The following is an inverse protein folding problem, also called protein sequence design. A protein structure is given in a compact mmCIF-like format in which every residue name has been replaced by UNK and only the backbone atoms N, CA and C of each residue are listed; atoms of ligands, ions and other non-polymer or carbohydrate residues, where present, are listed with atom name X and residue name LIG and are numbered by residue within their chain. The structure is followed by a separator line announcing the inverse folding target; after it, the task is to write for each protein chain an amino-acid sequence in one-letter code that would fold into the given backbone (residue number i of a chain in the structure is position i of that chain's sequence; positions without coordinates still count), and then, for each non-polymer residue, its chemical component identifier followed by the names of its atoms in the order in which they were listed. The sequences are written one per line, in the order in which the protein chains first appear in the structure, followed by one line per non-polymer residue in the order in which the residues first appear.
data_IF_267318197237
#
_entry.id   IF_267318197237
#
_cell.length_a   1.000
_cell.length_b   1.000
_cell.length_c   1.000
_cell.angle_alpha   90.00
_cell.angle_beta   90.00
_cell.angle_gamma   90.00
#
_symmetry.space_group_name_H-M   'P 1'
#
loop_
_entity.id
_entity.type
_entity.pdbx_description
1 polymer ?
#
# COMPACT_ATOMS: atom_id res chain seq x y z
N UNK A 1 -5.28 -14.03 -22.31
CA UNK A 1 -4.48 -15.14 -22.09
C UNK A 1 -4.08 -15.27 -20.76
N UNK A 2 -4.75 -16.39 -20.28
CA UNK A 2 -4.80 -16.47 -18.84
C UNK A 2 -3.53 -17.45 -18.78
N UNK A 3 -2.51 -16.73 -17.59
CA UNK A 3 -1.29 -17.33 -17.21
C UNK A 3 -2.02 -18.46 -16.32
N UNK A 4 -1.98 -20.00 -17.38
CA UNK A 4 -1.98 -21.56 -16.32
C UNK A 4 -1.01 -21.18 -15.06
N UNK A 5 -1.53 -21.76 -13.59
CA UNK A 5 -0.74 -22.36 -13.08
C UNK A 5 0.93 -22.27 -13.17
N UNK A 6 1.10 -21.26 -12.20
CA UNK A 6 2.54 -20.49 -12.02
C UNK A 6 2.66 -21.76 -10.64
N UNK A 7 2.99 -22.49 -10.83
CA UNK A 7 3.70 -23.46 -9.89
C UNK A 7 4.46 -22.81 -8.60
N UNK A 8 4.26 -21.74 -7.84
CA UNK A 8 5.09 -20.90 -7.33
C UNK A 8 5.99 -21.54 -6.01
N UNK A 9 6.09 -22.89 -5.92
CA UNK A 9 7.14 -23.50 -5.27
C UNK A 9 8.45 -22.24 -5.16
N UNK A 10 8.70 -21.17 -4.85
CA UNK A 10 10.12 -20.35 -5.36
C UNK A 10 10.41 -19.89 -6.71
N UNK A 11 8.73 -19.49 -7.59
CA UNK A 11 8.74 -18.97 -8.76
C UNK A 11 9.32 -17.67 -8.68
N UNK A 12 10.23 -17.38 -9.59
CA UNK A 12 10.71 -16.06 -9.99
C UNK A 12 9.79 -15.64 -11.48
N UNK A 13 9.29 -14.48 -11.17
CA UNK A 13 8.49 -13.65 -12.53
C UNK A 13 9.77 -12.61 -12.53
N UNK A 14 10.25 -12.57 -13.89
CA UNK A 14 11.38 -11.43 -14.14
C UNK A 14 11.66 -10.89 -15.60
N UNK A 15 11.26 -9.54 -16.13
CA UNK A 15 11.18 -9.21 -17.35
C UNK A 15 9.99 -9.27 -18.13
N UNK A 16 9.02 -9.14 -17.28
CA UNK A 16 7.61 -9.94 -18.03
C UNK A 16 6.39 -8.91 -17.89
N UNK A 17 5.96 -8.36 -18.90
CA UNK A 17 4.20 -7.71 -18.99
C UNK A 17 3.51 -8.19 -18.98
N UNK A 18 2.86 -8.10 -18.07
CA UNK A 18 1.74 -8.55 -17.66
C UNK A 18 0.16 -7.62 -17.81
N UNK A 19 -0.38 -8.04 -18.75
CA UNK A 19 -1.32 -7.49 -19.43
C UNK A 19 -2.28 -8.07 -19.86
N UNK A 20 -3.76 -7.17 -18.80
CA UNK A 20 -5.23 -7.89 -18.73
C UNK A 20 -5.40 -9.33 -18.43
N UNK A 21 -4.68 -9.75 -17.38
CA UNK A 21 -4.29 -10.99 -16.78
C UNK A 21 -5.52 -11.00 -15.22
N UNK A 22 -5.82 -12.18 -15.46
CA UNK A 22 -7.13 -12.13 -13.66
C UNK A 22 -5.69 -13.07 -13.12
N UNK A 23 -5.35 -12.89 -12.08
CA UNK A 23 -4.91 -13.28 -10.83
C UNK A 23 -5.28 -13.66 -9.64
N UNK A 24 -6.93 -13.05 -9.48
CA UNK A 24 -7.49 -13.01 -8.83
C UNK A 24 -7.64 -14.26 -7.59
N UNK A 25 -7.89 -14.13 -6.40
CA UNK A 25 -7.71 -15.20 -5.58
C UNK A 25 -6.22 -16.18 -5.62
N UNK A 26 -5.44 -15.78 -5.85
CA UNK A 26 -4.33 -16.66 -6.06
C UNK A 26 -3.17 -16.59 -5.00
N UNK A 27 -2.88 -17.65 -5.03
CA UNK A 27 -1.71 -18.01 -4.01
C UNK A 27 -0.26 -17.98 -4.39
N UNK A 28 0.16 -16.74 -4.38
CA UNK A 28 1.54 -16.67 -4.93
C UNK A 28 2.94 -16.13 -4.02
N UNK A 29 2.19 -16.65 -2.99
CA UNK A 29 3.30 -16.43 -1.36
C UNK A 29 4.62 -16.77 -1.88
N UNK A 30 5.60 -15.73 -1.66
CA UNK A 30 6.97 -15.76 -1.17
C UNK A 30 7.84 -15.73 -2.80
N UNK A 31 6.83 -15.10 -4.21
CA UNK A 31 7.26 -14.95 -5.40
C UNK A 31 8.07 -14.04 -5.43
N UNK A 32 9.19 -14.13 -6.51
CA UNK A 32 9.80 -12.78 -6.61
C UNK A 32 9.23 -12.30 -8.07
N UNK A 33 8.85 -10.88 -7.54
CA UNK A 33 8.80 -9.76 -9.14
C UNK A 33 9.90 -9.21 -9.31
N UNK A 34 10.74 -9.50 -10.30
CA UNK A 34 11.49 -8.69 -10.58
C UNK A 34 11.66 -7.92 -12.28
N UNK A 35 11.68 -6.90 -12.04
CA UNK A 35 10.96 -5.79 -13.45
C UNK A 35 10.18 -6.24 -14.09
N UNK A 36 8.97 -6.37 -13.83
CA UNK A 36 7.80 -6.53 -14.01
C UNK A 36 6.30 -4.94 -14.73
N UNK A 37 6.20 -5.25 -15.48
CA UNK A 37 5.32 -4.20 -16.08
C UNK A 37 3.50 -4.85 -15.82
N UNK A 38 2.69 -4.76 -14.59
CA UNK A 38 1.70 -5.32 -14.65
C UNK A 38 0.44 -4.24 -14.94
N UNK A 39 -0.29 -4.56 -16.10
CA UNK A 39 -1.17 -3.15 -16.98
C UNK A 39 -2.67 -3.91 -16.61
N UNK A 40 -3.68 -3.26 -15.89
CA UNK A 40 -5.24 -3.77 -16.03
C UNK A 40 -4.72 -5.55 -15.25
N UNK A 41 -4.28 -5.39 -14.78
CA UNK A 41 -3.84 -6.87 -14.27
C UNK A 41 -5.68 -6.77 -12.67
N UNK A 42 -5.79 -8.13 -12.55
CA UNK A 42 -6.82 -8.56 -11.48
C UNK A 42 -6.07 -9.84 -10.92
N UNK A 43 -5.95 -8.71 -9.69
CA UNK A 43 -4.98 -9.60 -8.41
C UNK A 43 -5.94 -9.82 -7.19
N UNK A 44 -7.44 -9.19 -7.11
CA UNK A 44 -8.12 -9.04 -5.52
C UNK A 44 -8.38 -10.20 -5.19
N UNK A 45 -8.00 -10.27 -3.58
CA UNK A 45 -8.27 -11.43 -2.75
C UNK A 45 -7.24 -12.45 -2.49
N UNK A 46 -5.85 -12.18 -3.54
CA UNK A 46 -5.00 -13.12 -3.44
C UNK A 46 -4.11 -13.00 -2.26
N UNK A 47 -3.27 -14.42 -2.40
CA UNK A 47 -2.35 -13.71 -1.42
C UNK A 47 -1.11 -14.01 -2.18
N UNK A 48 -0.34 -12.91 -1.70
CA UNK A 48 1.50 -12.51 -1.91
C UNK A 48 1.94 -12.54 -0.87
N UNK A 49 1.64 -12.95 -0.15
CA UNK A 49 2.40 -12.53 1.29
C UNK A 49 4.07 -13.06 1.65
N UNK A 50 4.94 -12.06 1.97
CA UNK A 50 6.48 -12.84 1.58
C UNK A 50 6.99 -12.66 0.17
N UNK A 51 6.14 -12.29 -0.39
CA UNK A 51 7.11 -11.98 -1.98
C UNK A 51 7.46 -10.58 -1.99
N UNK A 52 8.80 -10.81 -2.77
CA UNK A 52 9.85 -10.12 -2.97
C UNK A 52 9.37 -8.85 -4.27
N UNK A 53 9.00 -7.84 -4.49
CA UNK A 53 8.92 -6.80 -5.36
C UNK A 53 9.87 -6.12 -5.72
N UNK A 54 10.27 -6.01 -7.03
CA UNK A 54 11.85 -5.04 -7.11
C UNK A 54 11.35 -4.55 -8.32
N UNK A 55 11.40 -3.11 -8.67
CA UNK A 55 11.47 -2.17 -9.98
C UNK A 55 10.29 -2.96 -10.62
N UNK A 56 8.99 -2.69 -9.91
CA UNK A 56 7.51 -3.24 -10.80
C UNK A 56 7.11 -2.00 -10.83
N UNK A 57 6.17 -2.28 -12.07
CA UNK A 57 4.98 -0.82 -12.00
C UNK A 57 3.65 -1.61 -12.76
N UNK A 58 3.58 -1.04 -11.10
CA UNK A 58 1.42 -1.57 -11.60
C UNK A 58 0.77 -0.18 -11.95
N UNK A 59 -0.34 -0.61 -13.39
CA UNK A 59 -0.99 0.67 -13.62
C UNK A 59 -2.54 -0.07 -13.91
N UNK A 60 -3.31 0.49 -13.69
CA UNK A 60 -5.03 0.56 -13.67
C UNK A 60 -4.91 -0.60 -12.97
N UNK A 61 -4.21 -1.31 -11.95
CA UNK A 61 -4.48 -2.91 -11.36
C UNK A 61 -5.41 -2.68 -10.82
N UNK A 62 -6.61 -3.74 -10.41
CA UNK A 62 -7.23 -3.87 -9.40
C UNK A 62 -6.40 -4.71 -8.35
N UNK A 63 -6.00 -4.85 -6.91
CA UNK A 63 -5.78 -5.40 -5.98
C UNK A 63 -6.30 -5.01 -4.67
N UNK A 64 -7.74 -5.09 -4.93
CA UNK A 64 -8.73 -4.81 -3.73
C UNK A 64 -8.40 -6.16 -2.90
N UNK A 65 -8.11 -5.97 -1.47
CA UNK A 65 -8.08 -7.12 -0.61
C UNK A 65 -7.12 -7.74 -0.48
N UNK A 66 -5.67 -7.68 -2.03
CA UNK A 66 -4.39 -8.44 -2.12
C UNK A 66 -3.38 -8.13 -0.82
N UNK A 67 -2.99 -9.21 -0.37
CA UNK A 67 -2.35 -9.45 1.10
C UNK A 67 -0.38 -9.81 -0.03
N UNK A 68 -0.19 -8.30 0.92
CA UNK A 68 1.05 -7.94 0.52
C UNK A 68 2.17 -8.46 2.16
N UNK A 69 1.08 -9.14 3.34
CA UNK A 69 2.10 -9.11 4.48
C UNK A 69 3.03 -9.77 4.26
N UNK A 70 4.48 -9.33 5.05
CA UNK A 70 5.21 -9.37 5.19
C UNK A 70 6.24 -9.46 3.97
N UNK A 71 5.71 -8.94 3.03
CA UNK A 71 6.20 -9.14 1.40
C UNK A 71 7.43 -7.70 1.88
N UNK A 72 8.62 -8.01 0.90
CA UNK A 72 9.69 -7.05 0.43
C UNK A 72 9.23 -6.13 -0.89
N UNK A 73 9.19 -4.87 -0.45
CA UNK A 73 8.49 -4.03 -1.76
C UNK A 73 9.94 -3.04 -2.24
N UNK A 74 10.17 -2.92 -3.39
CA UNK A 74 11.53 -1.89 -3.45
C UNK A 74 11.85 -1.56 -4.73
N UNK A 75 11.43 -0.20 -4.73
CA UNK A 75 11.58 0.16 -5.99
C UNK A 75 10.40 -0.04 -7.17
N UNK A 76 8.96 0.17 -6.58
CA UNK A 76 7.63 -0.09 -7.43
C UNK A 76 6.97 1.02 -7.41
N UNK A 77 6.24 1.27 -8.41
CA UNK A 77 5.28 2.07 -8.47
C UNK A 77 3.84 1.87 -9.16
N UNK A 78 2.51 2.11 -8.21
CA UNK A 78 1.41 2.14 -8.18
C UNK A 78 1.12 2.86 -9.05
N UNK A 79 0.41 2.62 -9.93
CA UNK A 79 -0.67 4.00 -10.90
C UNK A 79 -1.79 3.83 -11.14
N UNK A 80 -3.15 4.43 -10.73
CA UNK A 80 -4.17 4.20 -10.95
C UNK A 80 -4.92 3.01 -10.39
N UNK A 81 -4.11 2.25 -9.02
CA UNK A 81 -4.54 1.48 -8.78
C UNK A 81 -5.32 1.04 -7.71
N UNK A 82 -6.56 0.05 -7.74
CA UNK A 82 -7.34 -0.08 -6.47
C UNK A 82 -6.83 -0.87 -5.52
N UNK A 83 -6.00 -0.38 -4.37
CA UNK A 83 -6.12 -1.21 -3.19
C UNK A 83 -6.85 -1.37 -2.14
N UNK A 84 -7.94 -0.76 -2.28
CA UNK A 84 -8.78 -1.23 -1.04
C UNK A 84 -8.84 -2.48 -0.45
N UNK A 85 -8.44 -2.13 1.09
CA UNK A 85 -8.30 -3.71 2.47
C UNK A 85 -7.17 -4.10 1.67
N UNK A 86 -6.19 -3.63 0.73
CA UNK A 86 -4.62 -4.10 0.79
C UNK A 86 -4.21 -4.21 2.04
N UNK A 87 -3.62 -5.46 2.69
CA UNK A 87 -2.49 -6.04 4.00
C UNK A 87 -1.32 -5.71 3.69
N UNK A 88 -1.00 -4.69 3.96
CA UNK A 88 0.27 -4.10 4.27
C UNK A 88 1.06 -4.88 5.03
N UNK A 89 0.63 -5.73 6.34
CA UNK A 89 1.07 -5.51 7.36
C UNK A 89 2.28 -6.24 7.74
N UNK A 90 3.50 -5.86 8.36
CA UNK A 90 4.65 -6.37 8.37
C UNK A 90 5.96 -6.16 7.47
N UNK A 91 5.12 -5.67 6.32
CA UNK A 91 6.23 -5.54 5.00
C UNK A 91 6.93 -4.35 5.27
N UNK A 92 8.24 -4.67 4.51
CA UNK A 92 9.60 -3.81 3.58
C UNK A 92 9.07 -2.53 2.54
N UNK A 93 9.01 -1.88 3.03
CA UNK A 93 8.72 -0.70 1.79
C UNK A 93 9.37 0.52 1.65
N UNK A 94 10.21 0.43 0.55
CA UNK A 94 11.23 1.58 -0.21
C UNK A 94 11.16 1.69 -1.21
N UNK A 95 11.38 3.38 -1.23
CA UNK A 95 11.51 3.57 -2.91
C UNK A 95 10.06 3.52 -3.03
N UNK A 96 8.82 3.44 -2.80
CA UNK A 96 7.50 2.91 -3.69
C UNK A 96 7.16 4.49 -3.48
N UNK A 97 6.57 4.72 -4.68
CA UNK A 97 4.95 5.60 -5.15
C UNK A 97 3.86 4.90 -5.17
N UNK A 98 3.13 5.64 -4.69
CA UNK A 98 1.24 5.11 -5.32
C UNK A 98 1.06 6.54 -5.81
N UNK A 99 0.13 6.55 -6.45
CA UNK A 99 -0.23 7.74 -7.70
C UNK A 99 -1.71 7.61 -7.91
N UNK A 100 -2.51 8.77 -7.81
CA UNK A 100 -4.05 8.16 -8.13
C UNK A 100 -4.27 6.64 -7.45
N UNK A 101 -4.33 6.58 -6.46
CA UNK A 101 -4.64 4.93 -5.84
C UNK A 101 -5.55 5.13 -4.94
N UNK A 102 -6.34 4.17 -5.03
CA UNK A 102 -7.37 4.03 -3.72
C UNK A 102 -6.58 3.10 -2.82
N UNK A 103 -7.08 3.08 -1.20
CA UNK A 103 -5.73 2.44 -0.42
C UNK A 103 -7.20 2.35 0.47
N UNK A 104 -8.27 2.81 0.51
CA UNK A 104 -9.27 2.61 1.80
C UNK A 104 -9.52 1.33 2.53
N UNK A 105 -9.41 1.45 3.32
CA UNK A 105 -9.24 0.20 4.53
C UNK A 105 -7.72 -0.65 4.33
N UNK A 106 -7.13 0.10 3.66
CA UNK A 106 -5.88 -0.29 3.92
C UNK A 106 -4.42 -0.56 4.98
N UNK A 107 -3.89 -1.93 5.39
CA UNK A 107 -3.38 -1.97 7.00
C UNK A 107 -2.34 -1.71 6.60
N UNK A 108 -1.35 -1.02 6.91
CA UNK A 108 0.13 -0.99 7.19
C UNK A 108 0.53 -0.95 8.42
N UNK A 109 -0.04 -1.93 9.01
CA UNK A 109 0.31 -2.17 10.75
C UNK A 109 1.73 -2.36 10.90
N UNK A 110 2.39 -2.11 11.31
CA UNK A 110 3.57 -2.26 11.42
C UNK A 110 4.55 -2.55 10.59
N UNK A 111 4.36 -2.14 9.16
CA UNK A 111 5.35 -1.56 8.54
C UNK A 111 6.70 -0.84 8.36
N UNK A 112 7.34 -1.84 7.86
CA UNK A 112 8.78 0.01 7.62
C UNK A 112 8.68 -0.06 6.26
N UNK A 113 8.39 1.64 6.29
CA UNK A 113 8.18 2.45 5.30
C UNK A 113 9.14 3.61 5.05
N UNK A 114 9.96 3.40 4.21
CA UNK A 114 10.99 4.68 3.93
C UNK A 114 10.72 5.04 1.97
N UNK A 115 11.00 6.54 2.52
CA UNK A 115 11.43 7.41 1.62
C UNK A 115 10.40 6.88 -0.22
N UNK A 116 9.03 6.83 0.45
CA UNK A 116 8.04 6.64 -0.07
C UNK A 116 6.68 7.66 -0.29
N UNK A 117 6.28 8.02 -1.33
CA UNK A 117 4.99 8.99 -2.18
C UNK A 117 3.94 8.27 -2.40
N UNK A 118 3.09 9.19 -1.38
CA UNK A 118 1.40 8.58 -1.97
C UNK A 118 1.12 9.82 -2.43
N UNK A 119 0.85 10.20 -3.37
CA UNK A 119 0.37 11.51 -4.54
C UNK A 119 -1.00 11.35 -5.11
N UNK A 120 -1.99 12.52 -4.49
CA UNK A 120 -3.31 12.37 -4.62
C UNK A 120 -4.12 10.99 -4.66
N UNK A 121 -3.80 10.16 -3.57
CA UNK A 121 -4.44 8.99 -3.03
C UNK A 121 -5.48 9.26 -2.37
N UNK A 122 -6.72 8.05 -2.20
CA UNK A 122 -7.24 7.93 -1.21
C UNK A 122 -7.12 7.10 0.16
N UNK A 123 -6.40 8.13 1.00
CA UNK A 123 -5.77 6.76 2.12
C UNK A 123 -7.16 7.03 3.36
N UNK A 124 -7.82 6.86 3.25
CA UNK A 124 -9.61 6.72 4.21
C UNK A 124 -9.76 5.10 4.77
N UNK A 125 -9.90 5.40 6.32
CA UNK A 125 -9.39 4.47 7.34
C UNK A 125 -8.03 3.51 6.88
N UNK A 126 -7.49 4.13 6.63
CA UNK A 126 -6.25 3.38 6.48
C UNK A 126 -5.42 3.34 8.37
N UNK A 127 -5.00 2.17 8.19
CA UNK A 127 -4.15 1.97 9.62
C UNK A 127 -2.80 1.68 9.25
N UNK A 128 -2.06 2.74 9.85
CA UNK A 128 -0.65 3.09 10.32
C UNK A 128 -0.23 2.62 11.61
N UNK A 129 -1.23 2.20 12.60
CA UNK A 129 -0.20 1.75 13.48
C UNK A 129 0.73 0.73 13.61
N UNK A 130 1.64 1.48 14.62
CA UNK A 130 3.09 0.80 14.65
C UNK A 130 4.15 0.82 13.94
N UNK A 131 3.37 1.49 12.61
CA UNK A 131 4.44 1.56 11.75
C UNK A 131 5.88 2.41 11.78
N UNK A 132 6.78 2.51 11.02
CA UNK A 132 7.73 2.85 11.09
C UNK A 132 8.27 3.79 9.71
N UNK A 133 8.01 5.35 10.09
CA UNK A 133 8.32 5.66 9.11
C UNK A 133 9.66 6.49 8.23
N UNK A 134 9.83 6.93 7.80
CA UNK A 134 11.20 7.77 7.12
C UNK A 134 11.09 8.47 5.68
N UNK A 135 11.28 9.66 6.14
CA UNK A 135 10.82 10.44 4.17
C UNK A 135 9.49 9.73 3.61
N UNK A 136 8.46 9.72 4.30
CA UNK A 136 7.48 9.17 3.65
C UNK A 136 6.43 11.03 3.39
N UNK A 137 6.44 10.78 2.29
CA UNK A 137 5.25 11.98 1.55
C UNK A 137 3.85 12.03 1.41
N UNK A 138 2.98 12.44 2.21
CA UNK A 138 1.17 11.88 2.29
C UNK A 138 0.65 12.97 1.85
N UNK A 139 0.90 14.31 1.64
CA UNK A 139 0.57 15.72 1.52
C UNK A 139 -0.12 15.69 -0.37
N UNK A 140 -0.94 16.27 -0.06
CA UNK A 140 -1.84 15.82 -1.54
C UNK A 140 -3.12 14.80 -1.38
N UNK A 141 -3.00 14.11 -0.42
CA UNK A 141 -3.76 12.85 -0.45
C UNK A 141 -4.85 13.45 0.52
N UNK A 142 -6.10 12.25 0.31
CA UNK A 142 -7.20 12.58 1.60
C UNK A 142 -6.85 11.77 2.41
N UNK A 143 -6.38 11.90 3.61
CA UNK A 143 -6.10 11.07 4.59
C UNK A 143 -6.89 11.15 6.07
N UNK A 144 -7.39 10.29 6.39
CA UNK A 144 -8.37 9.44 7.25
C UNK A 144 -7.50 8.53 8.19
N UNK A 145 -7.66 8.13 9.26
CA UNK A 145 -7.17 6.87 9.74
C UNK A 145 -7.95 6.00 10.56
N UNK A 146 -7.67 4.70 10.62
CA UNK A 146 -8.48 4.02 11.40
C UNK A 146 -7.86 3.91 12.40
N UNK A 147 -6.40 3.73 12.86
CA UNK A 147 -5.31 3.97 14.06
C UNK A 147 -4.97 4.88 14.57
N UNK A 148 -3.78 4.45 15.32
CA UNK A 148 -3.33 5.49 15.57
C UNK A 148 -2.29 6.72 15.19
N UNK A 149 -2.87 7.78 15.36
CA UNK A 149 -1.38 8.68 15.12
C UNK A 149 0.01 8.46 15.46
N UNK A 150 -0.05 8.33 16.08
CA UNK A 150 1.40 7.63 16.43
C UNK A 150 2.02 7.13 15.25
N UNK A 151 1.28 6.22 14.07
CA UNK A 151 2.11 5.41 13.08
C UNK A 151 2.43 6.85 12.18
N UNK A 152 1.59 7.77 11.99
CA UNK A 152 2.40 9.06 11.31
C UNK A 152 3.47 9.87 11.74
N UNK A 153 4.35 9.47 13.13
CA UNK A 153 5.81 9.71 13.38
C UNK A 153 6.30 8.95 11.97
N UNK A 154 7.27 10.53 11.67
CA UNK A 154 8.32 10.22 10.45
C UNK A 154 7.73 10.78 9.49
N UNK A 155 6.64 11.31 9.39
CA UNK A 155 5.27 11.17 7.86
C UNK A 155 5.87 12.75 7.61
N UNK A 156 5.62 13.10 6.68
CA UNK A 156 5.09 14.58 5.89
C UNK A 156 3.90 14.62 5.29
N UNK A 157 3.26 15.72 5.92
CA UNK A 157 1.87 16.22 6.06
C UNK A 157 1.49 17.55 5.38
N UNK A 158 -0.02 17.76 4.51
CA UNK A 158 0.41 19.10 4.56
C UNK A 158 -0.95 20.28 5.28
N UNK A 159 -0.45 21.47 5.25
CA UNK A 159 -1.53 22.17 6.81
C UNK A 159 -3.20 21.34 6.38
N UNK A 160 -3.82 21.16 5.48
CA UNK A 160 -5.43 21.16 5.35
C UNK A 160 -4.89 19.40 6.27
N UNK A 161 -4.40 18.51 6.09
CA UNK A 161 -4.46 16.98 6.49
C UNK A 161 -4.10 16.93 7.62
N UNK A 162 -3.40 18.27 8.45
CA UNK A 162 -3.19 18.58 9.90
C UNK A 162 -4.67 18.99 10.57
N UNK A 163 -5.27 19.93 10.03
CA UNK A 163 -6.70 20.14 9.94
C UNK A 163 -7.90 19.22 10.30
N UNK A 164 -7.51 18.11 9.34
CA UNK A 164 -8.75 17.37 9.73
C UNK A 164 -8.31 16.21 10.44
N UNK A 165 -7.32 16.29 10.59
CA UNK A 165 -6.31 15.15 12.09
C UNK A 165 -6.67 15.64 13.13
N UNK A 166 -7.11 17.01 13.55
CA UNK A 166 -6.91 17.85 14.61
C UNK A 166 -7.62 16.91 15.71
N UNK A 167 -8.75 16.96 15.11
CA UNK A 167 -9.86 16.66 16.03
C UNK A 167 -9.42 15.18 17.15
N UNK A 168 -8.84 14.23 15.91
CA UNK A 168 -8.30 12.92 16.40
C UNK A 168 -6.93 12.81 17.13
N UNK A 169 -6.06 13.89 16.94
CA UNK A 169 -5.01 14.10 17.38
C UNK A 169 -5.34 14.72 19.35
N UNK A 170 -6.37 15.81 19.34
CA UNK A 170 -7.09 16.27 20.47
C UNK A 170 -7.46 14.70 21.06
N UNK A 171 -8.29 14.41 21.14
CA UNK A 171 -8.40 12.98 21.50
C UNK A 171 -7.50 11.64 21.92
N UNK A 172 -6.82 11.51 20.91
CA UNK A 172 -5.77 10.74 21.57
C UNK A 172 -4.59 11.31 22.78
N UNK A 173 -4.63 12.42 22.56
CA UNK A 173 -3.40 13.39 23.77
C UNK A 173 -4.82 13.44 25.08
N UNK A 174 -5.97 12.86 24.98
CA UNK A 174 -6.74 13.48 26.21
C UNK A 174 -7.78 14.97 26.46
N UNK A 175 -7.31 15.30 24.89
CA UNK A 175 -7.99 16.83 24.88
C UNK A 175 -9.41 16.84 24.13
N UNK A 176 -10.34 17.38 25.47
CA UNK A 176 -11.91 17.50 25.16
C UNK A 176 -11.80 18.95 24.06
N UNK A 177 -12.60 18.71 23.01
CA UNK A 177 -12.68 19.82 22.27
C UNK A 177 -14.45 20.01 22.26
N UNK A 178 -15.03 21.21 22.75
CA UNK A 178 -16.07 21.34 22.69
C UNK A 178 -16.72 23.12 21.71
N UNK A 179 -17.34 22.56 21.22
CA UNK A 179 -18.05 23.86 20.20
C UNK A 179 -18.69 24.94 21.09
N UNK A 180 -18.50 26.32 20.86
CA UNK A 180 -18.56 27.53 22.10
C UNK A 180 -19.72 28.07 21.79
#
# INVERSE_FOLDING_TARGET
MSLLEVDAGSGRLGRVHLKDVDLGESKLRGVDFVDVIAERIDAANSDWGGAQLRRTLFTDARLTGLSFAEARIVEVSFKGCKLDYANFRHSEIERVSFEDCVLTGADFQGASIKATVFSRCQLVEVDFSKAVMSLVDLRGSELRLAGSVLGLRGAIIDPLQLMELSRTLAQQLGITVEDV
#
